data_IF_144490530295
#
_entry.id   IF_144490530295
#
_cell.length_a   1.000
_cell.length_b   1.000
_cell.length_c   1.000
_cell.angle_alpha   90.00
_cell.angle_beta   90.00
_cell.angle_gamma   90.00
#
_symmetry.space_group_name_H-M   'P 1'
#
loop_
_entity.id
_entity.type
_entity.pdbx_description
1 polymer ?
#
# COMPACT_ATOMS: atom_id res chain seq x y z
N UNK A 1 -4.05 -12.31 0.40
CA UNK A 1 -2.72 -11.33 0.01
C UNK A 1 -3.34 -10.10 -0.77
N UNK A 2 -4.06 -10.28 -1.60
CA UNK A 2 -4.90 -9.38 -2.11
C UNK A 2 -5.32 -7.97 -1.44
N UNK A 3 -6.06 -8.50 -0.02
CA UNK A 3 -6.24 -7.16 0.82
C UNK A 3 -5.54 -6.58 1.42
N UNK A 4 -4.28 -6.57 1.51
CA UNK A 4 -3.63 -6.09 1.97
C UNK A 4 -2.40 -5.32 0.79
N UNK A 5 -2.60 -6.07 -0.47
CA UNK A 5 -2.44 -5.06 -1.27
C UNK A 5 -3.23 -4.04 -1.92
N UNK A 6 -4.58 -3.73 -1.07
CA UNK A 6 -5.36 -2.95 -1.35
C UNK A 6 -5.08 -2.10 -0.25
N UNK A 7 -5.05 -2.11 0.85
CA UNK A 7 -4.82 -1.07 2.28
C UNK A 7 -3.35 -0.33 2.00
N UNK A 8 -2.46 -1.54 1.60
CA UNK A 8 -1.35 -0.71 1.48
C UNK A 8 -1.20 0.29 -0.18
N UNK A 9 -2.16 0.02 -1.03
CA UNK A 9 -2.39 0.90 -1.88
C UNK A 9 -2.79 1.94 -1.74
N UNK A 10 -4.15 1.89 -0.54
CA UNK A 10 -4.96 3.15 -0.43
C UNK A 10 -3.57 4.01 0.65
N UNK A 11 -3.15 3.55 1.18
CA UNK A 11 -2.37 4.33 2.47
C UNK A 11 -1.07 5.21 1.76
N UNK A 12 -0.10 4.63 0.44
CA UNK A 12 0.74 4.84 -0.06
C UNK A 12 -0.15 6.05 -1.79
N UNK A 13 -1.07 5.89 -1.74
CA UNK A 13 -1.72 6.57 -2.69
C UNK A 13 -1.55 7.87 -1.60
N UNK A 14 -2.38 8.13 -0.37
CA UNK A 14 -2.75 8.99 -0.11
C UNK A 14 -1.14 9.63 0.28
N UNK A 15 0.28 9.64 0.07
CA UNK A 15 1.06 10.72 0.11
C UNK A 15 1.92 10.10 1.75
N UNK A 16 1.23 8.43 1.95
CA UNK A 16 2.25 7.82 3.05
C UNK A 16 3.46 7.55 2.24
N UNK A 17 4.88 7.54 2.52
CA UNK A 17 5.63 7.10 2.20
C UNK A 17 5.71 5.23 2.60
N UNK A 18 5.99 4.52 1.21
CA UNK A 18 5.76 2.81 0.85
C UNK A 18 6.79 2.56 1.87
N UNK A 19 8.08 3.14 2.41
CA UNK A 19 8.54 2.83 3.73
C UNK A 19 8.46 2.54 4.82
N UNK A 20 7.47 3.48 5.23
CA UNK A 20 6.49 3.48 6.77
C UNK A 20 5.19 2.89 6.52
N UNK A 21 4.80 2.36 5.54
CA UNK A 21 3.71 1.77 5.24
C UNK A 21 4.13 0.33 5.77
N UNK A 22 5.38 -0.05 4.73
CA UNK A 22 6.02 -1.80 4.89
C UNK A 22 6.05 -1.73 6.50
N UNK A 23 6.61 -1.27 7.39
CA UNK A 23 6.72 -1.13 8.98
C UNK A 23 5.65 -1.14 9.25
N UNK A 24 4.58 -0.54 9.64
CA UNK A 24 3.06 -0.56 9.90
C UNK A 24 1.91 -1.66 9.57
N UNK A 25 2.42 -1.69 8.16
CA UNK A 25 0.85 -3.18 7.90
C UNK A 25 1.58 -4.36 8.03
N UNK A 26 2.79 -4.39 8.43
CA UNK A 26 3.59 -5.78 8.44
C UNK A 26 3.12 -6.90 9.59
N UNK A 27 2.70 -6.19 10.89
CA UNK A 27 2.50 -6.98 11.80
C UNK A 27 0.58 -7.35 11.39
N UNK A 28 -0.02 -6.46 10.90
CA UNK A 28 -1.04 -6.69 9.96
C UNK A 28 -1.49 -7.47 9.27
N UNK A 29 -0.40 -7.73 8.40
CA UNK A 29 -0.63 -8.51 7.35
C UNK A 29 0.34 -10.08 7.96
N UNK A 30 0.79 -10.32 8.87
CA UNK A 30 1.01 -11.49 9.52
C UNK A 30 -0.55 -12.00 10.22
N UNK A 31 -0.98 -11.68 10.81
CA UNK A 31 -2.32 -11.43 11.78
C UNK A 31 -3.35 -11.96 10.47
N UNK A 32 -3.25 -11.48 9.34
CA UNK A 32 -4.09 -11.44 8.54
C UNK A 32 -3.99 -12.79 7.54
N UNK A 33 -2.44 -13.22 7.46
CA UNK A 33 -1.98 -14.47 6.97
C UNK A 33 -2.50 -15.67 7.85
N UNK A 34 -2.35 -15.37 8.84
CA UNK A 34 -2.28 -16.30 10.03
C UNK A 34 -3.60 -16.82 10.13
N UNK A 35 -4.84 -16.00 9.88
CA UNK A 35 -6.25 -16.20 9.64
C UNK A 35 -6.48 -16.90 8.26
N UNK A 36 -5.78 -16.39 7.32
CA UNK A 36 -6.06 -17.24 6.18
C UNK A 36 -5.00 -18.43 5.89
N UNK A 37 -4.09 -18.87 6.73
CA UNK A 37 -3.40 -19.97 6.38
C UNK A 37 -2.75 -20.13 5.36
N UNK A 38 -2.15 -18.11 5.00
CA UNK A 38 -1.64 -18.25 3.53
C UNK A 38 0.15 -18.07 4.17
N UNK A 39 0.88 -19.02 3.10
CA UNK A 39 1.86 -18.68 3.58
C UNK A 39 3.11 -16.98 3.89
N UNK A 40 3.67 -16.78 4.97
CA UNK A 40 4.38 -15.74 5.46
C UNK A 40 5.33 -15.20 3.96
N UNK A 41 5.75 -15.87 2.95
CA UNK A 41 6.93 -15.67 1.64
C UNK A 41 6.00 -14.62 0.79
N UNK A 42 4.59 -14.83 0.75
CA UNK A 42 3.84 -13.46 -0.28
C UNK A 42 3.22 -11.97 0.62
N UNK A 43 3.78 -11.72 2.09
CA UNK A 43 3.83 -11.00 2.94
C UNK A 43 4.76 -9.72 2.39
N UNK A 44 5.84 -9.85 2.05
CA UNK A 44 6.62 -8.78 1.13
C UNK A 44 5.75 -8.68 -0.23
N UNK A 45 5.90 -9.52 -0.63
CA UNK A 45 5.32 -9.16 -2.24
C UNK A 45 3.63 -8.44 -2.19
N UNK A 46 3.20 -8.99 -1.22
CA UNK A 46 1.87 -8.17 -1.19
C UNK A 46 1.76 -6.44 -0.61
N UNK A 47 2.89 -6.37 0.24
CA UNK A 47 3.16 -5.10 0.41
C UNK A 47 3.26 -4.32 -0.23
N UNK A 48 4.58 -4.78 -0.98
CA UNK A 48 5.51 -4.48 -2.17
C UNK A 48 4.23 -3.87 -3.55
N UNK A 49 3.62 -4.75 -3.71
CA UNK A 49 2.61 -4.35 -4.93
C UNK A 49 1.70 -3.39 -4.56
N UNK A 50 1.04 -3.13 -3.34
CA UNK A 50 0.21 -2.19 -2.99
C UNK A 50 0.90 -0.75 -3.02
N UNK A 51 2.10 -0.56 -2.40
CA UNK A 51 3.07 0.47 -2.48
C UNK A 51 3.15 0.91 -3.25
N UNK A 52 3.71 0.31 -4.56
CA UNK A 52 4.76 0.57 -5.46
C UNK A 52 3.58 1.10 -6.90
N UNK A 53 2.97 0.21 -6.86
CA UNK A 53 1.63 0.18 -7.68
C UNK A 53 0.87 1.84 -8.13
N UNK A 54 -0.07 1.68 -6.87
CA UNK A 54 -1.16 2.69 -7.34
C UNK A 54 -0.11 3.99 -7.01
N UNK A 55 0.69 4.37 -6.29
CA UNK A 55 1.39 5.40 -6.01
C UNK A 55 2.34 6.23 -7.02
N UNK A 56 2.66 5.20 -7.84
CA UNK A 56 3.80 5.85 -9.30
C UNK A 56 2.72 5.87 -10.13
N UNK A 57 2.06 5.09 -10.20
CA UNK A 57 1.26 4.91 -11.85
C UNK A 57 0.05 5.96 -11.91
N UNK A 58 -0.68 5.94 -10.96
CA UNK A 58 -1.99 6.50 -10.75
C UNK A 58 -2.01 7.75 -10.98
N UNK A 59 -2.69 8.28 -11.66
CA UNK A 59 -2.69 10.26 -11.73
C UNK A 59 -3.25 11.18 -10.44
N UNK A 60 -2.77 12.44 -10.35
CA UNK A 60 -2.68 12.77 -8.91
C UNK A 60 -1.93 12.12 -7.59
N UNK A 61 -1.36 11.25 -7.88
CA UNK A 61 -0.58 10.91 -6.10
C UNK A 61 -0.02 11.86 -6.12
N UNK A 62 0.25 12.31 -4.54
CA UNK A 62 1.29 13.14 -4.08
C UNK A 62 2.58 12.40 -3.72
N UNK A 63 2.96 11.35 -4.22
CA UNK A 63 4.12 10.57 -4.20
C UNK A 63 5.58 11.41 -4.22
N UNK A 64 6.41 11.24 -3.57
CA UNK A 64 7.43 12.05 -3.80
C UNK A 64 8.07 12.11 -4.94
N UNK A 65 8.38 11.13 -5.77
CA UNK A 65 8.85 10.63 -7.35
C UNK A 65 7.60 10.82 -8.51
N UNK A 66 6.41 11.34 -8.03
CA UNK A 66 5.66 12.22 -8.58
C UNK A 66 5.93 13.79 -9.22
N UNK A 67 5.54 14.17 -7.44
CA UNK A 67 6.22 15.22 -7.53
C UNK A 67 7.57 15.66 -8.01
N UNK A 68 8.68 14.68 -7.58
CA UNK A 68 9.92 15.66 -8.39
C UNK A 68 10.09 15.79 -9.65
N UNK A 69 8.95 14.43 -10.26
CA UNK A 69 9.22 14.68 -11.84
C UNK A 69 8.04 15.88 -12.58
N UNK A 70 7.01 16.15 -11.88
CA UNK A 70 6.30 17.31 -11.94
C UNK A 70 7.28 19.05 -11.87
N UNK A 71 7.88 18.93 -10.82
CA UNK A 71 8.93 20.34 -10.94
C UNK A 71 9.81 20.15 -11.64
N UNK A 72 10.50 18.99 -11.88
CA UNK A 72 11.89 18.96 -12.90
C UNK A 72 11.13 19.46 -14.55
N UNK A 73 9.87 18.77 -14.93
CA UNK A 73 9.15 19.02 -15.87
C UNK A 73 8.31 20.05 -16.17
N UNK A 74 7.89 20.77 -15.34
CA UNK A 74 6.99 21.83 -14.88
C UNK A 74 5.29 21.28 -15.35
N UNK A 75 5.64 20.11 -15.15
CA UNK A 75 3.58 19.06 -15.59
C UNK A 75 2.98 19.71 -14.23
N UNK A 76 1.27 19.45 -14.70
CA UNK A 76 0.63 19.48 -13.50
C UNK A 76 0.41 17.60 -13.16
N UNK A 77 -0.26 17.48 -11.76
CA UNK A 77 -0.11 16.59 -11.07
C UNK A 77 -1.20 14.98 -11.81
N UNK A 78 -1.81 15.73 -12.58
CA UNK A 78 -3.23 15.46 -13.78
C UNK A 78 -2.68 15.07 -14.99
N UNK A 79 -1.27 15.74 -15.48
CA UNK A 79 -0.16 14.69 -16.51
C UNK A 79 -0.69 13.98 -17.26
N UNK A 80 -0.94 13.51 -18.71
CA UNK A 80 -1.48 12.68 -18.80
C UNK A 80 -2.31 11.64 -18.06
N UNK A 81 -3.47 11.88 -17.60
CA UNK A 81 -4.59 11.21 -16.64
C UNK A 81 -5.41 10.07 -17.05
N UNK A 82 -5.17 10.02 -18.74
CA UNK A 82 -6.15 8.86 -19.65
C UNK A 82 -5.01 7.55 -19.40
N UNK A 83 -4.12 7.56 -20.13
CA UNK A 83 -2.85 6.61 -20.03
C UNK A 83 -2.07 6.54 -18.34
N UNK A 84 -2.14 7.33 -17.77
CA UNK A 84 -1.79 7.10 -16.15
C UNK A 84 -2.65 6.12 -15.78
N UNK A 85 -4.25 6.59 -15.40
CA UNK A 85 -5.17 5.75 -15.26
C UNK A 85 -5.39 4.34 -15.55
N UNK A 86 -5.26 4.36 -17.11
CA UNK A 86 -5.11 2.90 -17.83
C UNK A 86 -4.09 2.08 -16.85
N UNK A 87 -2.86 2.35 -16.75
CA UNK A 87 -1.43 1.72 -16.83
C UNK A 87 -1.95 1.56 -15.28
N UNK A 88 -2.15 2.26 -14.60
CA UNK A 88 -3.04 1.82 -13.16
C UNK A 88 -3.70 0.93 -12.92
N UNK A 89 -4.69 1.04 -13.66
CA UNK A 89 -5.67 -0.42 -13.21
C UNK A 89 -5.24 -1.59 -14.06
N UNK A 90 -4.56 -1.68 -14.92
CA UNK A 90 -4.07 -2.86 -15.62
C UNK A 90 -2.47 -3.44 -14.50
N UNK A 91 -1.86 -2.72 -14.40
CA UNK A 91 -1.31 -3.30 -13.45
C UNK A 91 -1.34 -3.58 -12.37
N UNK A 92 -2.42 -2.80 -11.61
CA UNK A 92 -3.30 -3.50 -10.28
C UNK A 92 -3.89 -4.92 -10.53
N UNK A 93 -4.78 -4.92 -11.77
CA UNK A 93 -5.42 -5.93 -12.19
C UNK A 93 -4.38 -7.24 -12.32
N UNK A 94 -3.30 -7.16 -13.20
CA UNK A 94 -2.21 -8.31 -13.49
C UNK A 94 -1.51 -8.18 -12.18
N UNK A 95 -1.57 -7.69 -11.23
CA UNK A 95 -0.48 -8.01 -9.54
C UNK A 95 -1.68 -8.49 -8.70
N UNK A 96 -2.90 -8.11 -9.22
CA UNK A 96 -3.21 -8.71 -8.25
C UNK A 96 -3.75 -10.26 -8.33
N UNK A 97 -4.38 -10.41 -10.26
CA UNK A 97 -4.41 -12.01 -10.11
C UNK A 97 -2.91 -12.74 -9.98
N UNK A 98 -1.93 -12.29 -9.97
CA UNK A 98 -0.49 -12.94 -9.54
C UNK A 98 -0.16 -13.27 -8.48
N UNK A 99 -1.12 -12.40 -7.36
CA UNK A 99 -0.38 -12.93 -6.08
C UNK A 99 -1.69 -13.63 -5.84
N UNK A 100 -3.25 -13.66 -6.42
CA UNK A 100 -3.97 -14.34 -5.85
C UNK A 100 -3.52 -16.11 -6.39
N UNK A 101 -2.99 -16.27 -7.91
CA UNK A 101 -2.70 -17.53 -8.28
C UNK A 101 -1.60 -18.08 -7.26
N UNK A 102 -0.63 -16.96 -6.88
CA UNK A 102 0.80 -17.78 -6.16
C UNK A 102 0.68 -18.00 -5.01
N UNK A 103 -0.40 -17.37 -4.32
CA UNK A 103 -1.53 -17.67 -2.91
C UNK A 103 -2.03 -19.58 -3.07
N UNK A 104 -2.93 -19.50 -3.76
CA UNK A 104 -3.42 -20.59 -4.64
C UNK A 104 -2.51 -22.15 -4.47
N UNK A 105 -1.26 -21.31 -5.03
CA UNK A 105 -0.19 -22.34 -5.51
C UNK A 105 0.53 -23.00 -4.75
N UNK A 106 1.13 -21.57 -3.42
CA UNK A 106 1.41 -22.20 -2.50
C UNK A 106 0.53 -23.27 -1.42
N UNK A 107 -0.63 -22.78 -1.39
CA UNK A 107 -1.97 -23.60 -0.65
C UNK A 107 -1.71 -24.82 -1.21
N UNK A 108 -2.26 -25.11 -2.49
CA UNK A 108 -2.19 -26.48 -3.17
C UNK A 108 -0.91 -27.30 -2.94
N UNK A 109 0.44 -26.60 -2.42
CA UNK A 109 1.83 -27.02 -2.44
C UNK A 109 1.82 -28.02 -1.14
N UNK A 110 0.92 -27.18 0.13
CA UNK A 110 1.00 -27.59 1.70
C UNK A 110 2.28 -26.31 2.41
N UNK A 111 1.80 -25.38 1.69
CA UNK A 111 3.05 -24.39 1.88
C UNK A 111 2.31 -23.81 2.47
N UNK A 112 2.09 -23.72 4.11
CA UNK A 112 1.11 -22.79 4.67
C UNK A 112 1.74 -21.85 5.46
N UNK A 113 1.13 -20.99 6.70
CA UNK A 113 1.63 -20.12 7.21
C UNK A 113 3.11 -20.35 8.25
N UNK A 114 2.90 -21.88 8.63
CA UNK A 114 3.74 -22.17 9.96
C UNK A 114 4.87 -23.44 8.90
N UNK A 115 5.53 -22.78 7.40
CA UNK A 115 5.95 -23.56 6.93
C UNK A 115 7.12 -23.86 7.60
N UNK A 116 8.11 -24.61 7.91
CA UNK A 116 9.47 -25.50 8.73
C UNK A 116 10.55 -25.04 7.85
N UNK A 117 10.15 -24.68 6.50
CA UNK A 117 11.30 -24.38 5.75
C UNK A 117 11.82 -22.63 5.49
N UNK A 118 11.16 -22.31 6.23
CA UNK A 118 11.44 -20.74 6.17
C UNK A 118 12.19 -20.57 7.35
N UNK A 119 13.43 -20.11 6.84
CA UNK A 119 14.93 -19.64 7.06
C UNK A 119 14.61 -18.82 8.30
N UNK A 120 13.28 -17.76 8.76
CA UNK A 120 12.75 -16.99 9.65
C UNK A 120 11.67 -17.72 10.40
N UNK A 121 12.25 -18.30 11.89
CA UNK A 121 11.04 -18.65 12.62
C UNK A 121 10.54 -17.56 13.49
N UNK A 122 8.97 -17.04 13.46
CA UNK A 122 8.34 -16.47 14.14
C UNK A 122 8.97 -16.48 15.46
N UNK A 123 9.29 -15.98 16.42
CA UNK A 123 9.16 -15.92 17.86
C UNK A 123 7.86 -15.92 18.45
N UNK A 124 6.59 -16.28 19.31
CA UNK A 124 5.84 -16.02 20.21
C UNK A 124 5.88 -14.45 20.93
N UNK A 125 6.83 -14.18 20.91
CA UNK A 125 6.74 -12.23 21.02
C UNK A 125 6.91 -11.31 19.64
N UNK A 126 6.87 -11.90 18.60
CA UNK A 126 6.37 -11.46 17.23
C UNK A 126 5.06 -11.66 16.76
N UNK A 127 4.22 -12.48 17.10
CA UNK A 127 2.73 -12.44 17.13
C UNK A 127 2.47 -11.30 17.68
N UNK A 128 1.61 -10.16 17.04
CA UNK A 128 0.60 -9.42 17.32
C UNK A 128 -0.12 -10.37 18.37
N UNK A 129 -0.60 -9.93 19.66
CA UNK A 129 -1.56 -10.49 19.96
C UNK A 129 -2.83 -9.80 20.23
N UNK A 130 -3.32 -10.98 20.01
CA UNK A 130 -5.08 -10.60 19.53
C UNK A 130 -6.22 -10.06 20.84
N UNK A 131 -5.31 -9.91 21.84
CA UNK A 131 -6.03 -9.52 23.18
C UNK A 131 -5.56 -7.74 23.65
N UNK A 132 -4.60 -7.29 22.56
CA UNK A 132 -4.85 -5.94 22.77
C UNK A 132 -5.23 -5.34 22.64
N UNK A 133 -6.18 -5.29 22.82
CA UNK A 133 -7.44 -4.07 22.57
C UNK A 133 -6.40 -2.57 22.35
N UNK A 134 -6.08 -1.84 21.27
CA UNK A 134 -5.64 -0.75 21.04
C UNK A 134 -7.16 -0.26 20.96
N UNK A 135 -7.20 0.97 21.85
CA UNK A 135 -8.01 2.09 21.64
C UNK A 135 -7.60 2.52 20.34
N UNK A 136 -8.45 2.25 18.97
CA UNK A 136 -8.41 2.48 17.64
C UNK A 136 -8.91 3.90 17.70
N UNK A 137 -8.27 4.93 17.14
CA UNK A 137 -8.84 6.00 16.67
C UNK A 137 -10.09 5.95 15.71
N UNK A 138 -11.21 6.48 15.93
CA UNK A 138 -12.42 6.45 15.07
C UNK A 138 -12.19 6.70 13.40
N UNK A 139 -12.78 5.75 12.37
CA UNK A 139 -12.11 5.81 11.46
C UNK A 139 -11.75 7.41 10.52
N UNK A 140 -13.27 7.90 10.86
CA UNK A 140 -13.17 9.51 9.83
C UNK A 140 -12.07 10.37 10.29
N UNK A 141 -11.93 10.07 11.63
CA UNK A 141 -10.27 10.74 12.01
C UNK A 141 -9.13 10.48 11.39
N UNK A 142 -9.17 9.11 11.52
CA UNK A 142 -8.20 8.18 10.54
C UNK A 142 -7.48 8.62 9.02
N UNK A 143 -8.99 8.62 8.69
CA UNK A 143 -8.91 8.93 7.07
C UNK A 143 -9.21 10.37 6.38
N UNK A 144 -9.40 11.44 7.49
CA UNK A 144 -9.78 12.72 7.42
C UNK A 144 -8.04 13.65 6.90
N UNK A 145 -7.09 12.85 6.84
CA UNK A 145 -5.56 13.49 6.70
C UNK A 145 -5.44 13.35 5.44
N UNK A 146 -5.58 11.96 4.87
CA UNK A 146 -5.80 11.46 3.66
C UNK A 146 -6.15 12.24 2.55
N UNK A 147 -7.51 12.36 2.82
CA UNK A 147 -8.57 13.24 1.80
C UNK A 147 -8.27 14.48 2.33
N UNK A 148 -7.68 15.24 2.76
CA UNK A 148 -7.06 16.82 2.86
C UNK A 148 -6.14 16.75 2.11
N UNK A 149 -5.02 15.89 2.16
CA UNK A 149 -3.41 15.74 1.22
C UNK A 149 -4.22 15.65 -0.39
N UNK A 150 -4.89 14.63 -0.55
CA UNK A 150 -5.65 14.82 -1.74
C UNK A 150 -6.43 15.73 -2.18
N UNK A 151 -6.94 16.43 -1.50
CA UNK A 151 -7.94 17.73 -2.10
C UNK A 151 -6.56 19.01 -2.07
N UNK A 152 -6.17 19.08 -1.65
CA UNK A 152 -5.24 20.24 -1.69
C UNK A 152 -3.94 20.48 -2.96
N UNK A 153 -3.55 18.30 -2.76
CA UNK A 153 -2.88 18.71 -3.82
C UNK A 153 -3.27 18.56 -5.30
N UNK A 154 -4.22 18.30 -5.13
CA UNK A 154 -5.54 18.17 -6.93
C UNK A 154 -6.03 19.30 -6.95
N UNK A 155 -5.89 20.44 -6.09
CA UNK A 155 -6.64 21.93 -5.90
C UNK A 155 -6.34 22.44 -7.50
N UNK A 156 -7.31 22.68 -8.41
CA UNK A 156 -6.49 23.51 -9.63
C UNK A 156 -6.64 25.07 -9.32
N UNK A 157 -7.35 25.63 -8.27
CA UNK A 157 -7.21 27.41 -7.96
C UNK A 157 -6.32 27.16 -7.24
N UNK A 158 -5.92 26.75 -6.20
CA UNK A 158 -4.77 27.51 -5.20
C UNK A 158 -3.74 25.92 -5.45
N UNK A 159 -2.49 26.52 -6.97
CA UNK A 159 -1.49 25.04 -6.78
C UNK A 159 -0.61 25.56 -5.31
N UNK A 160 -0.97 24.83 -4.39
CA UNK A 160 -0.02 25.22 -2.79
C UNK A 160 1.56 24.83 -3.65
N UNK A 161 2.15 25.01 -3.31
CA UNK A 161 3.51 24.90 -3.87
C UNK A 161 3.50 23.55 -2.88
N UNK A 162 4.62 22.28 -3.95
CA UNK A 162 4.70 20.89 -3.05
C UNK A 162 5.47 20.40 -2.32
N UNK A 163 6.42 21.72 -1.48
CA UNK A 163 6.78 21.44 -0.20
C UNK A 163 5.54 21.70 0.61
N UNK A 164 4.14 22.36 0.53
CA UNK A 164 3.52 22.70 1.61
C UNK A 164 2.55 21.37 1.45
N UNK A 165 2.18 21.07 0.78
CA UNK A 165 1.19 19.83 0.31
C UNK A 165 1.85 18.10 0.68
N UNK A 166 2.86 18.57 0.97
CA UNK A 166 3.78 17.31 1.57
C UNK A 166 4.14 17.10 2.83
N UNK A 167 4.21 18.66 3.88
CA UNK A 167 4.66 18.80 4.92
C UNK A 167 3.07 18.98 5.58
N UNK A 168 2.14 19.34 5.17
CA UNK A 168 1.27 19.16 5.56
C UNK A 168 0.13 17.87 6.25
#
# INVERSE_FOLDING_TARGET
>A
APIIMCITGILTFGGVSGFVVFFVIYPIALNLFKEGNLTRRLIPAAISAGCWTWSMSAPGSPSIQNVIAMDSLGTPSTAAFVPSLITAIVMFALIFVWLEVRARSFTKKGIVFDDPTLKFQLTAEELPNPDEEKDLPNVIVAILPIILILVMFNNPMHPFPVETSVFA
#
